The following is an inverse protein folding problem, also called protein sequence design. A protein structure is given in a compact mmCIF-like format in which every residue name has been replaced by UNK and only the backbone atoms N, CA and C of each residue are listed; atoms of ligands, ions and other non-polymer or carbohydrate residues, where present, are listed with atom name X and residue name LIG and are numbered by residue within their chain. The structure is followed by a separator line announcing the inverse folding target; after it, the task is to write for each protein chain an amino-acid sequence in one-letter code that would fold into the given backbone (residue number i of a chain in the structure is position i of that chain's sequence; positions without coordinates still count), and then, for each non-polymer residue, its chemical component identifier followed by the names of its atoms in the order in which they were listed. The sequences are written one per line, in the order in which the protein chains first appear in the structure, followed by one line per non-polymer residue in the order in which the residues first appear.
data_IF_041014509404
#
_entry.id   IF_041014509404
#
_cell.length_a   1.000
_cell.length_b   1.000
_cell.length_c   1.000
_cell.angle_alpha   90.00
_cell.angle_beta   90.00
_cell.angle_gamma   90.00
#
_symmetry.space_group_name_H-M   'P 1'
#
loop_
_entity.id
_entity.type
_entity.pdbx_description
1 polymer ?
#
# COMPACT_ATOMS: atom_id res chain seq x y z
N UNK A 1 7.76 -3.16 -0.98
CA UNK A 1 6.83 -2.66 -0.24
C UNK A 1 7.25 -3.10 1.29
N UNK A 2 7.17 -1.87 2.34
CA UNK A 2 6.97 -2.67 3.21
C UNK A 2 6.12 -2.09 4.36
N UNK A 3 5.30 -2.59 5.55
CA UNK A 3 4.27 -1.97 5.75
C UNK A 3 4.21 -2.80 7.24
N UNK A 4 5.10 -2.40 8.15
CA UNK A 4 5.15 -2.49 9.92
C UNK A 4 4.51 -2.09 10.82
N UNK A 5 4.01 -2.11 11.54
CA UNK A 5 3.08 -1.50 12.38
C UNK A 5 3.31 -2.64 13.68
N UNK A 6 3.00 -2.08 15.48
CA UNK A 6 2.91 -2.94 16.55
C UNK A 6 2.10 -2.50 17.03
N UNK A 7 1.48 -2.26 16.76
CA UNK A 7 -0.15 -1.96 17.60
C UNK A 7 -1.27 -3.51 18.02
N UNK A 8 -0.68 -4.62 17.61
CA UNK A 8 -1.41 -6.13 17.84
C UNK A 8 -0.26 -6.53 18.38
N UNK A 9 0.95 -6.12 19.03
CA UNK A 9 2.04 -6.72 19.63
C UNK A 9 1.84 -7.79 20.35
N UNK A 10 0.40 -7.05 21.40
CA UNK A 10 -0.33 -8.08 22.65
C UNK A 10 -1.41 -8.36 21.43
N UNK A 11 -1.83 -9.52 22.82
CA UNK A 11 -3.52 -9.97 22.54
C UNK A 11 -4.27 -8.57 22.56
N UNK A 12 -4.38 -8.05 21.83
CA UNK A 12 -5.40 -6.27 21.88
C UNK A 12 -6.78 -6.57 21.50
N UNK A 13 -7.04 -7.78 20.94
CA UNK A 13 -8.16 -8.24 20.37
C UNK A 13 -9.24 -8.54 21.95
N UNK A 14 -8.65 -9.07 23.36
CA UNK A 14 -9.22 -9.37 24.39
C UNK A 14 -9.13 -8.22 25.54
N UNK A 15 -8.94 -7.08 24.84
CA UNK A 15 -8.78 -6.06 25.78
C UNK A 15 -9.95 -5.17 25.77
N UNK A 16 -10.81 -5.33 25.12
CA UNK A 16 -11.83 -4.43 24.69
C UNK A 16 -11.74 -3.41 23.27
N UNK A 17 -10.87 -3.60 22.65
CA UNK A 17 -10.00 -2.75 21.69
C UNK A 17 -10.81 -3.31 20.01
N UNK A 18 -12.10 -2.84 20.13
CA UNK A 18 -12.62 -2.81 18.91
C UNK A 18 -12.14 -3.26 17.69
N UNK A 19 -11.35 -1.85 17.48
CA UNK A 19 -10.82 -2.30 15.88
C UNK A 19 -9.52 -3.46 16.11
N UNK A 20 -9.43 -4.02 17.34
CA UNK A 20 -8.38 -5.46 17.25
C UNK A 20 -9.40 -6.33 17.14
N UNK A 21 -11.00 -6.05 17.77
CA UNK A 21 -11.45 -7.54 18.24
C UNK A 21 -11.91 -7.78 16.83
N UNK A 22 -12.46 -6.66 15.59
CA UNK A 22 -13.02 -7.01 14.51
C UNK A 22 -11.95 -7.66 13.38
N UNK A 23 -10.60 -7.10 13.68
CA UNK A 23 -9.82 -7.32 12.75
C UNK A 23 -9.20 -8.76 13.11
N UNK A 24 -9.29 -9.25 13.75
CA UNK A 24 -8.63 -10.67 14.26
C UNK A 24 -9.97 -12.13 14.78
N UNK A 25 -10.74 -11.29 14.17
CA UNK A 25 -11.99 -12.50 13.72
C UNK A 25 -12.18 -12.61 12.70
N UNK A 26 -11.81 -14.28 12.11
CA UNK A 26 -12.68 -14.41 10.51
C UNK A 26 -13.55 -14.26 10.26
N UNK A 27 -14.57 -14.58 11.31
CA UNK A 27 -16.32 -14.29 10.64
C UNK A 27 -16.25 -13.13 10.17
N UNK A 28 -15.61 -12.10 10.61
CA UNK A 28 -15.75 -10.18 10.69
C UNK A 28 -14.52 -9.97 9.62
N UNK A 29 -13.68 -10.47 9.67
CA UNK A 29 -12.52 -9.99 8.39
C UNK A 29 -12.06 -11.02 7.15
N UNK A 30 -13.06 -11.93 7.52
CA UNK A 30 -12.09 -12.95 6.01
C UNK A 30 -11.10 -13.27 6.63
N UNK A 31 -10.16 -14.48 6.09
CA UNK A 31 -8.98 -15.55 6.01
C UNK A 31 -7.78 -14.51 6.26
N UNK A 32 -7.90 -12.88 5.87
CA UNK A 32 -6.29 -12.59 6.21
C UNK A 32 -6.40 -10.99 7.44
N UNK A 33 -5.65 -11.33 8.07
CA UNK A 33 -5.45 -10.61 9.37
C UNK A 33 -4.39 -9.51 9.12
N UNK A 34 -3.26 -9.37 9.30
CA UNK A 34 -2.60 -8.57 8.84
C UNK A 34 -1.92 -8.31 7.03
N UNK A 35 -2.33 -9.20 6.21
CA UNK A 35 -2.30 -9.53 4.71
C UNK A 35 -3.86 -8.74 4.43
N UNK A 36 -4.47 -8.85 4.84
CA UNK A 36 -6.19 -8.11 4.70
C UNK A 36 -6.25 -7.08 4.75
N UNK A 37 -5.67 -6.35 6.27
CA UNK A 37 -5.45 -5.29 6.64
C UNK A 37 -4.81 -3.87 5.86
N UNK A 38 -3.29 -4.00 6.14
CA UNK A 38 -1.71 -3.55 5.33
C UNK A 38 -1.67 -4.08 4.29
N UNK A 39 -1.49 -5.41 4.25
CA UNK A 39 -0.91 -5.92 2.99
C UNK A 39 -1.19 -5.63 1.78
N UNK A 40 -2.71 -5.54 1.34
CA UNK A 40 -3.48 -5.01 0.76
C UNK A 40 -3.27 -3.29 0.09
N UNK A 41 -2.85 -2.54 1.30
CA UNK A 41 -2.04 -1.05 1.34
C UNK A 41 -0.78 -1.49 0.31
N UNK A 42 -0.23 -2.36 0.56
CA UNK A 42 1.50 -2.14 0.22
C UNK A 42 1.42 -2.86 -1.44
N UNK A 43 0.29 -3.50 -1.32
CA UNK A 43 0.40 -4.22 -2.96
C UNK A 43 -0.39 -2.63 -3.90
N UNK A 44 -1.67 -2.74 -3.01
CA UNK A 44 -2.23 -1.13 -4.30
C UNK A 44 -0.83 -0.42 -4.36
N UNK A 45 -0.05 0.22 -3.52
CA UNK A 45 0.84 0.94 -3.75
C UNK A 45 1.91 0.74 -5.20
N UNK A 46 2.65 -0.93 -4.54
CA UNK A 46 3.32 -1.22 -5.89
C UNK A 46 2.53 -1.04 -7.15
N UNK A 47 1.22 -1.30 -7.09
CA UNK A 47 0.36 -1.36 -8.70
C UNK A 47 0.20 0.65 -8.79
N UNK A 48 0.14 1.04 -8.00
CA UNK A 48 -0.16 2.67 -8.59
C UNK A 48 1.03 3.46 -8.75
N UNK A 49 2.17 3.12 -8.08
CA UNK A 49 3.29 3.64 -8.64
C UNK A 49 4.14 3.27 -9.64
N UNK A 50 4.03 1.69 -9.71
CA UNK A 50 4.68 1.16 -11.11
C UNK A 50 4.22 0.67 -12.18
N UNK A 51 2.79 0.55 -11.78
CA UNK A 51 1.90 -0.06 -13.37
C UNK A 51 2.16 -0.84 -13.92
N UNK A 52 3.13 -2.05 -13.18
CA UNK A 52 3.69 -3.46 -13.10
C UNK A 52 2.33 -4.55 -13.03
N UNK A 53 2.30 -5.56 -13.54
CA UNK A 53 1.30 -6.12 -13.55
C UNK A 53 2.03 -7.53 -12.94
N UNK A 54 1.37 -8.11 -11.97
CA UNK A 54 1.43 -9.37 -11.17
C UNK A 54 1.46 -10.55 -11.84
N UNK A 55 2.29 -11.63 -12.18
CA UNK A 55 2.17 -12.26 -12.79
C UNK A 55 1.96 -14.13 -11.60
N UNK A 56 3.05 -13.77 -10.43
CA UNK A 56 2.88 -15.08 -9.68
C UNK A 56 3.34 -14.59 -8.63
N UNK A 57 3.15 -14.84 -7.35
CA UNK A 57 3.56 -14.56 -6.39
C UNK A 57 3.58 -16.07 -4.86
N UNK A 58 5.07 -15.69 -4.26
CA UNK A 58 5.23 -16.62 -3.39
C UNK A 58 4.86 -16.25 -2.07
N UNK A 59 4.92 -16.71 -1.12
CA UNK A 59 3.93 -16.03 0.57
C UNK A 59 4.54 -17.47 1.48
N UNK A 60 4.48 -16.53 2.99
CA UNK A 60 4.65 -17.16 3.83
C UNK A 60 4.31 -16.35 4.67
N UNK A 61 2.99 -16.79 5.06
CA UNK A 61 1.55 -15.95 6.41
C UNK A 61 2.41 -16.24 7.88
N UNK A 62 2.40 -15.56 8.96
CA UNK A 62 2.75 -16.10 10.27
C UNK A 62 1.85 -15.40 11.45
N UNK A 63 1.75 -16.50 12.41
CA UNK A 63 0.37 -15.51 13.58
C UNK A 63 1.89 -16.23 15.02
N UNK A 64 2.63 -14.82 15.02
CA UNK A 64 3.12 -14.78 16.36
C UNK A 64 2.48 -15.03 17.78
N UNK A 65 1.61 -13.77 17.58
CA UNK A 65 0.81 -13.70 19.02
C UNK A 65 0.14 -14.78 19.46
N UNK A 66 0.19 -15.54 20.59
CA UNK A 66 -0.15 -16.47 20.78
C UNK A 66 -1.98 -16.84 21.11
N UNK A 67 -2.19 -17.78 20.41
CA UNK A 67 -3.68 -17.55 20.48
C UNK A 67 -4.42 -16.91 19.36
N UNK A 68 -4.06 -15.83 18.66
CA UNK A 68 -5.10 -15.70 17.46
C UNK A 68 -5.08 -15.98 16.69
N UNK A 69 -6.46 -15.93 15.92
CA UNK A 69 -7.16 -16.74 14.76
C UNK A 69 -6.05 -16.55 13.40
N UNK A 70 -5.59 -14.95 13.06
CA UNK A 70 -5.01 -14.83 11.87
C UNK A 70 -3.84 -14.39 12.43
N UNK A 71 -3.59 -13.98 10.56
CA UNK A 71 -2.07 -14.04 10.39
C UNK A 71 -1.34 -12.47 11.06
N UNK A 72 -0.36 -12.56 11.55
CA UNK A 72 -0.43 -10.67 12.01
C UNK A 72 1.30 -10.52 11.18
N UNK A 73 1.97 -11.44 10.62
CA UNK A 73 3.17 -11.06 9.90
C UNK A 73 3.13 -11.72 8.89
N UNK A 74 2.93 -10.80 7.51
CA UNK A 74 3.16 -11.61 5.57
C UNK A 74 4.65 -11.52 5.26
N UNK A 75 5.51 -12.28 4.81
CA UNK A 75 6.64 -12.37 4.01
C UNK A 75 6.23 -13.02 2.53
N UNK A 76 6.26 -12.01 1.12
CA UNK A 76 5.71 -12.32 -0.02
C UNK A 76 6.90 -11.77 -0.71
N UNK A 77 6.56 -12.61 -1.76
CA UNK A 77 7.80 -12.59 -2.96
C UNK A 77 7.09 -12.63 -4.53
N UNK A 78 7.54 -11.37 -5.37
CA UNK A 78 6.18 -11.20 -6.27
C UNK A 78 7.03 -11.31 -7.59
N UNK A 79 6.65 -11.89 -8.68
CA UNK A 79 6.94 -11.40 -10.01
C UNK A 79 6.05 -10.75 -11.14
N UNK A 80 6.82 -10.17 -11.66
CA UNK A 80 5.39 -9.36 -12.46
C UNK A 80 6.10 -9.92 -14.27
N UNK A 81 4.73 -9.27 -14.82
CA UNK A 81 4.42 -10.21 -16.24
C UNK A 81 5.73 -9.40 -17.17
N UNK A 82 6.73 -8.43 -16.70
CA UNK A 82 7.75 -7.87 -17.53
C UNK A 82 9.48 -8.78 -16.91
N UNK A 83 9.37 -9.28 -16.33
CA UNK A 83 10.52 -9.61 -15.26
C UNK A 83 10.84 -9.22 -14.34
N UNK A 84 10.59 -7.89 -13.83
CA UNK A 84 10.61 -7.30 -12.50
C UNK A 84 10.22 -8.60 -11.57
N UNK A 85 10.74 -7.66 -10.73
CA UNK A 85 11.07 -8.76 -9.02
C UNK A 85 10.61 -8.20 -7.93
N UNK A 86 9.89 -8.36 -6.95
CA UNK A 86 9.23 -7.28 -5.80
C UNK A 86 9.44 -8.47 -4.60
N UNK A 87 8.91 -7.70 -3.33
CA UNK A 87 8.46 -8.30 -2.05
C UNK A 87 7.79 -7.17 -1.79
N UNK A 88 6.43 -8.11 -0.78
CA UNK A 88 6.11 -7.49 0.70
C UNK A 88 6.38 -8.00 1.76
N UNK A 89 6.46 -6.84 2.80
CA UNK A 89 6.77 -7.16 4.06
C UNK A 89 5.53 -6.16 4.28
N UNK A 90 4.78 -7.08 5.19
CA UNK A 90 3.50 -6.29 6.18
C UNK A 90 3.79 -7.15 7.82
N UNK A 91 3.32 -6.12 8.41
CA UNK A 91 3.75 -6.86 10.11
C UNK A 91 2.97 -6.36 11.25
N UNK A 92 2.12 -6.60 11.88
CA UNK A 92 1.22 -5.88 12.70
C UNK A 92 1.97 -5.81 14.43
N UNK A 93 2.98 -6.41 14.18
CA UNK A 93 3.65 -7.09 15.60
C UNK A 93 5.45 -6.76 15.22
N UNK A 94 5.72 -5.47 14.24
CA UNK A 94 6.85 -5.05 14.52
C UNK A 94 7.28 -3.59 15.37
N UNK A 95 7.58 -4.27 16.43
CA UNK A 95 7.82 -3.50 17.78
C UNK A 95 9.15 -2.11 17.54
N UNK A 96 8.26 -0.59 17.46
CA UNK A 96 9.30 0.58 17.51
C UNK A 96 8.79 0.73 15.85
N UNK A 97 7.54 0.30 14.84
CA UNK A 97 6.86 0.71 14.22
C UNK A 97 5.58 1.64 14.39
N UNK A 98 5.55 2.75 13.92
CA UNK A 98 4.07 3.04 14.16
C UNK A 98 2.88 2.81 12.91
N UNK A 99 3.25 3.43 12.10
CA UNK A 99 2.54 3.05 11.06
C UNK A 99 3.66 3.46 9.40
N UNK A 100 4.53 2.61 9.04
CA UNK A 100 5.61 2.73 8.65
C UNK A 100 5.53 2.24 7.06
N UNK A 101 4.34 2.38 6.53
CA UNK A 101 4.48 2.17 5.06
C UNK A 101 5.33 2.91 4.08
N UNK A 102 6.05 1.98 3.71
CA UNK A 102 6.98 2.40 2.50
C UNK A 102 7.58 1.79 0.64
N UNK A 103 7.98 2.36 0.53
CA UNK A 103 8.09 1.87 -0.96
C UNK A 103 9.67 2.41 -1.72
N UNK A 104 10.31 0.96 -2.17
CA UNK A 104 11.43 1.27 -2.76
C UNK A 104 11.34 0.73 -4.14
N UNK A 105 11.53 1.76 -5.36
CA UNK A 105 11.73 1.35 -6.81
C UNK A 105 13.17 1.08 -7.25
N UNK A 106 13.73 0.10 -7.54
CA UNK A 106 15.07 0.25 -8.41
C UNK A 106 14.78 -0.42 -9.82
N UNK A 107 15.42 0.65 -10.57
CA UNK A 107 15.62 0.20 -11.99
C UNK A 107 16.83 0.62 -12.53
N UNK A 108 17.13 0.49 -13.88
CA UNK A 108 18.21 0.16 -14.60
C UNK A 108 19.08 1.53 -14.32
N UNK A 109 18.57 2.69 -14.80
CA UNK A 109 19.06 4.36 -14.09
C UNK A 109 18.62 5.04 -13.09
N UNK A 110 18.11 4.44 -12.01
CA UNK A 110 17.83 4.91 -10.53
C UNK A 110 16.67 4.27 -9.49
N UNK A 111 16.85 4.55 -8.74
CA UNK A 111 15.73 4.41 -7.56
C UNK A 111 15.45 5.86 -7.04
N UNK A 112 14.22 5.34 -6.71
CA UNK A 112 13.14 5.86 -5.26
C UNK A 112 13.19 4.99 -4.47
N UNK A 113 12.83 6.16 -3.34
CA UNK A 113 12.05 6.05 -1.71
C UNK A 113 11.55 6.52 -0.92
N UNK A 114 9.88 6.36 -0.92
CA UNK A 114 9.11 7.03 -0.29
C UNK A 114 8.10 6.23 1.07
N UNK A 115 8.24 7.28 1.76
CA UNK A 115 7.79 6.73 3.50
C UNK A 115 6.24 7.68 4.20
N UNK A 116 5.81 7.19 3.82
CA UNK A 116 4.50 7.41 4.95
C UNK A 116 4.50 8.55 5.94
N UNK A 117 5.35 8.15 6.79
CA UNK A 117 5.73 8.91 7.98
C UNK A 117 6.25 10.52 8.32
N UNK A 118 6.52 10.13 6.79
CA UNK A 118 7.50 11.47 6.69
C UNK A 118 6.89 11.18 4.75
N UNK A 119 5.66 11.93 4.40
CA UNK A 119 5.10 11.91 3.31
C UNK A 119 5.60 13.05 2.11
N UNK A 120 6.40 14.25 2.72
CA UNK A 120 6.47 15.04 2.40
C UNK A 120 7.57 15.20 1.32
N UNK A 121 8.75 13.88 1.59
CA UNK A 121 9.96 13.76 0.65
C UNK A 121 9.57 12.53 -0.36
N UNK A 122 10.63 12.91 -1.85
CA UNK A 122 11.06 11.83 -2.22
C UNK A 122 12.57 11.92 -2.06
N UNK A 123 13.16 10.35 -2.10
CA UNK A 123 14.47 10.36 -2.17
C UNK A 123 14.48 9.63 -3.79
N UNK A 124 15.27 10.72 -4.48
CA UNK A 124 15.77 9.63 -6.13
C UNK A 124 17.37 10.06 -5.69
N UNK A 125 17.61 8.78 -6.58
CA UNK A 125 18.74 8.58 -7.20
C UNK A 125 19.45 8.01 -8.34
N UNK A 126 19.66 8.88 -9.12
CA UNK A 126 20.39 8.49 -10.61
C UNK A 126 21.66 7.77 -10.49
N UNK A 127 21.44 6.70 -11.48
CA UNK A 127 22.74 5.91 -11.40
C UNK A 127 24.04 6.78 -11.24
N UNK A 128 24.98 6.40 -10.81
CA UNK A 128 26.04 7.24 -10.59
C UNK A 128 26.16 8.45 -10.16
N UNK A 129 25.22 9.13 -9.30
CA UNK A 129 25.04 10.47 -8.59
C UNK A 129 24.70 10.45 -7.27
N UNK A 130 24.95 11.00 -6.47
CA UNK A 130 24.01 11.16 -4.97
C UNK A 130 22.52 11.49 -5.09
N UNK A 131 22.23 10.78 -3.47
CA UNK A 131 20.69 10.90 -3.87
C UNK A 131 20.44 12.04 -3.40
N UNK A 132 19.52 12.55 -4.18
CA UNK A 132 18.45 13.92 -3.88
C UNK A 132 17.43 13.91 -3.44
N UNK A 133 17.06 14.87 -2.62
CA UNK A 133 15.58 14.68 -1.88
C UNK A 133 15.02 16.04 -2.53
N UNK A 134 13.99 15.32 -2.90
CA UNK A 134 12.66 15.91 -3.81
C UNK A 134 11.87 16.02 -2.51
N UNK A 135 11.52 17.78 -2.41
CA UNK A 135 10.73 18.11 -1.29
C UNK A 135 9.32 18.64 -2.26
N UNK A 136 7.83 18.21 -1.79
CA UNK A 136 6.45 18.24 -2.25
C UNK A 136 6.56 19.74 -2.23
N UNK A 137 5.68 19.86 -3.02
CA UNK A 137 5.68 21.40 -3.80
C UNK A 137 7.02 21.99 -4.18
N UNK A 138 7.79 21.58 -4.43
CA UNK A 138 9.00 21.99 -5.13
C UNK A 138 9.09 21.63 -7.09
N UNK A 139 9.35 22.84 -7.11
CA UNK A 139 9.26 22.50 -9.09
C UNK A 139 9.68 21.13 -9.52
N UNK A 140 10.86 20.94 -9.08
CA UNK A 140 11.18 19.11 -9.35
C UNK A 140 10.21 18.33 -8.73
N UNK A 141 9.24 18.59 -8.32
CA UNK A 141 8.24 17.02 -8.01
C UNK A 141 7.22 16.78 -8.60
N UNK A 142 7.08 17.80 -10.08
CA UNK A 142 6.64 17.29 -11.13
C UNK A 142 4.81 17.88 -11.11
N UNK A 143 4.54 17.78 -12.42
CA UNK A 143 3.12 18.22 -12.33
C UNK A 143 1.72 17.55 -11.58
N UNK A 144 2.32 16.29 -11.51
CA UNK A 144 0.96 15.67 -10.91
C UNK A 144 1.35 15.40 -9.26
N UNK A 145 2.26 15.58 -8.77
CA UNK A 145 2.26 15.64 -7.14
C UNK A 145 2.01 17.66 -6.73
N UNK A 146 2.39 18.84 -7.79
CA UNK A 146 1.82 19.54 -7.38
C UNK A 146 0.52 19.78 -7.73
N UNK A 147 0.01 19.68 -8.43
CA UNK A 147 -2.34 19.16 -8.94
C UNK A 147 -2.40 19.13 -7.50
N UNK A 148 -1.69 18.26 -6.48
CA UNK A 148 -2.57 17.73 -5.64
C UNK A 148 -1.79 18.42 -3.92
N UNK A 149 -0.84 19.29 -4.61
CA UNK A 149 -0.31 19.85 -2.50
C UNK A 149 -0.95 20.85 -2.83
N UNK A 150 -1.69 21.97 -1.88
CA UNK A 150 -2.42 22.64 -1.46
C UNK A 150 -1.77 23.49 -0.96
N UNK A 151 -0.48 23.47 -0.28
CA UNK A 151 0.20 24.13 0.83
C UNK A 151 1.99 23.98 0.63
N UNK A 152 2.48 25.84 0.32
CA UNK A 152 4.26 25.69 0.13
C UNK A 152 4.89 25.14 0.55
N UNK A 153 6.04 24.26 0.02
CA UNK A 153 7.00 23.61 1.16
C UNK A 153 7.28 24.31 2.10
N UNK A 154 7.47 22.96 3.16
CA UNK A 154 7.98 23.18 4.63
C UNK A 154 6.88 23.06 5.08
N UNK A 155 5.96 23.14 4.74
CA UNK A 155 4.57 23.07 5.96
C UNK A 155 4.28 21.51 5.75
N UNK A 156 3.74 20.79 6.72
CA UNK A 156 3.23 19.52 6.57
C UNK A 156 2.00 19.43 5.98
N UNK A 157 1.70 18.51 5.24
CA UNK A 157 0.96 17.86 4.31
C UNK A 157 0.56 16.74 4.15
N UNK A 158 -0.29 15.81 4.11
CA UNK A 158 0.07 14.32 4.34
C UNK A 158 -1.98 13.58 4.43
N UNK A 159 -1.96 13.03 5.91
CA UNK A 159 -3.08 12.45 5.91
C UNK A 159 -4.58 12.83 5.59
N UNK A 160 -4.79 14.10 6.03
CA UNK A 160 -6.32 14.31 5.88
C UNK A 160 -6.43 15.15 4.33
N UNK A 161 -5.03 15.36 3.51
CA UNK A 161 -5.23 16.24 2.98
C UNK A 161 -5.55 14.89 1.56
N UNK A 162 -4.35 13.78 1.48
CA UNK A 162 -4.24 12.37 1.12
C UNK A 162 -5.79 12.39 0.51
N UNK A 163 -6.65 12.61 1.81
CA UNK A 163 -8.06 11.88 2.00
C UNK A 163 -8.83 13.15 1.29
N UNK A 164 -8.57 14.60 1.57
CA UNK A 164 -9.57 15.46 0.89
C UNK A 164 -9.13 15.67 -0.83
N UNK A 165 -7.99 14.36 -1.22
CA UNK A 165 -7.90 14.65 -2.79
C UNK A 165 -8.88 13.58 -3.36
N UNK A 166 -8.71 12.36 -2.66
CA UNK A 166 -9.57 11.46 -3.08
C UNK A 166 -11.52 12.13 -3.09
N UNK A 167 -11.68 12.61 -2.05
CA UNK A 167 -12.96 13.10 -2.44
C UNK A 167 -12.93 14.46 -3.78
N UNK A 168 -11.90 15.17 -3.64
CA UNK A 168 -12.29 15.72 -4.61
C UNK A 168 -12.15 15.37 -5.97
N UNK A 169 -11.52 14.12 -6.16
CA UNK A 169 -11.75 13.24 -7.65
C UNK A 169 -12.78 12.67 -7.74
N UNK A 170 -13.71 12.13 -6.88
CA UNK A 170 -15.24 11.24 -7.03
C UNK A 170 -16.19 12.52 -7.16
N UNK A 171 -15.63 14.06 -6.38
CA UNK A 171 -16.83 14.85 -6.46
C UNK A 171 -16.81 15.34 -8.07
N UNK A 172 -15.11 15.85 -8.40
CA UNK A 172 -15.16 16.18 -9.95
C UNK A 172 -15.91 15.35 -10.74
N UNK A 173 -15.88 13.93 -10.71
CA UNK A 173 -16.44 12.76 -11.52
C UNK A 173 -18.18 13.08 -11.42
N UNK A 174 -18.76 12.99 -10.11
CA UNK A 174 -19.81 12.86 -10.02
C UNK A 174 -20.55 14.53 -10.60
N UNK A 175 -19.96 15.26 -10.50
CA UNK A 175 -20.11 16.71 -10.95
C UNK A 175 -20.69 16.50 -12.40
N UNK A 176 -19.70 16.09 -12.86
CA UNK A 176 -19.79 16.13 -14.50
C UNK A 176 -20.84 15.07 -15.03
N UNK A 177 -21.17 13.60 -14.53
CA UNK A 177 -22.00 12.73 -14.63
C UNK A 177 -23.38 13.72 -14.54
N UNK A 178 -23.93 14.28 -13.60
CA UNK A 178 -24.74 14.85 -13.06
C UNK A 178 -25.28 15.63 -13.90
N UNK A 179 -24.32 16.64 -14.34
CA UNK A 179 -24.21 17.70 -15.37
C UNK A 179 -24.29 17.59 -17.34
N UNK A 180 -23.99 16.13 -17.12
CA UNK A 180 -23.90 15.02 -18.67
C UNK A 180 -22.82 15.88 -19.36
N UNK A 181 -21.66 16.34 -18.55
CA UNK A 181 -20.41 16.78 -18.97
C UNK A 181 -19.64 15.93 -20.05
N UNK A 182 -18.56 15.66 -20.54
CA UNK A 182 -17.48 14.79 -21.24
C UNK A 182 -16.24 14.87 -20.00
N UNK A 183 -15.78 13.46 -19.38
CA UNK A 183 -15.17 14.04 -18.13
C UNK A 183 -13.87 12.79 -18.91
N UNK A 184 -12.95 13.92 -18.84
CA UNK A 184 -12.05 12.94 -18.81
C UNK A 184 -11.23 11.69 -17.94
N UNK A 185 -10.90 10.75 -17.13
CA UNK A 185 -10.91 9.85 -16.08
C UNK A 185 -9.29 10.30 -15.76
N UNK A 186 -8.49 10.43 -16.85
CA UNK A 186 -7.20 10.37 -17.01
C UNK A 186 -6.12 11.09 -15.86
N UNK A 187 -6.88 11.92 -15.35
CA UNK A 187 -6.01 12.63 -14.18
C UNK A 187 -6.58 12.07 -12.70
N UNK A 188 -7.42 11.04 -12.66
CA UNK A 188 -8.01 10.92 -11.23
C UNK A 188 -7.17 9.69 -10.41
N UNK A 189 -7.25 9.91 -9.43
CA UNK A 189 -6.21 9.01 -8.49
C UNK A 189 -6.67 8.26 -7.32
N UNK A 190 -8.60 8.04 -7.59
CA UNK A 190 -9.08 7.36 -6.68
C UNK A 190 -8.98 5.88 -7.21
N UNK A 191 -8.97 4.81 -5.82
CA UNK A 191 -9.30 2.95 -6.31
C UNK A 191 -10.10 3.09 -7.14
N UNK A 192 -10.75 2.64 -7.77
CA UNK A 192 -12.03 1.69 -8.46
C UNK A 192 -12.38 0.62 -8.00
N UNK A 193 -13.55 -0.14 -8.26
CA UNK A 193 -14.03 -1.41 -7.82
C UNK A 193 -13.01 -2.36 -8.15
N UNK A 194 -11.87 -1.90 -9.75
CA UNK A 194 -11.12 -3.02 -10.02
C UNK A 194 -10.10 -3.59 -9.09
N UNK A 195 -9.62 -2.07 -8.50
CA UNK A 195 -8.60 -2.19 -7.75
C UNK A 195 -8.91 -2.88 -6.29
N UNK A 196 -10.44 -3.16 -5.68
CA UNK A 196 -10.81 -3.72 -4.99
C UNK A 196 -10.86 -5.38 -5.01
N UNK A 197 -10.92 -5.58 -6.53
CA UNK A 197 -11.11 -7.14 -6.82
C UNK A 197 -10.00 -7.50 -6.95
N UNK A 198 -8.73 -6.68 -7.24
CA UNK A 198 -7.16 -6.83 -7.59
C UNK A 198 -6.36 -7.04 -5.95
N UNK A 199 -7.35 -6.52 -4.71
CA UNK A 199 -6.72 -6.09 -3.63
C UNK A 199 -7.28 -7.70 -2.96
N UNK A 200 -8.65 -8.41 -3.23
CA UNK A 200 -9.11 -9.41 -2.68
C UNK A 200 -8.38 -11.00 -3.07
N UNK A 201 -8.47 -10.70 -4.31
CA UNK A 201 -7.77 -11.84 -5.54
C UNK A 201 -6.33 -12.04 -4.60
N UNK A 202 -5.25 -10.84 -4.24
CA UNK A 202 -4.20 -10.82 -4.02
C UNK A 202 -4.26 -11.71 -2.43
N UNK A 203 -5.53 -10.95 -1.50
CA UNK A 203 -5.48 -11.91 -0.42
C UNK A 203 -5.51 -13.17 -0.44
N UNK A 204 -6.58 -14.01 -1.13
CA UNK A 204 -6.80 -15.17 -2.11
C UNK A 204 -5.58 -15.96 -2.54
N UNK A 205 -4.29 -15.31 -3.07
CA UNK A 205 -3.43 -15.86 -3.84
C UNK A 205 -2.41 -16.29 -2.50
N UNK A 206 -2.35 -14.83 -1.81
CA UNK A 206 -1.52 -14.97 -0.78
C UNK A 206 -2.09 -16.18 0.14
N UNK A 207 -3.49 -16.87 0.63
CA UNK A 207 -3.67 -17.61 1.58
C UNK A 207 -3.34 -18.90 0.62
N UNK A 208 -3.75 -18.46 0.04
CA UNK A 208 -3.28 -20.07 -1.13
C UNK A 208 -2.11 -20.67 -1.11
N UNK A 209 -1.15 -19.80 -1.42
CA UNK A 209 0.44 -20.03 -1.26
C UNK A 209 0.70 -20.23 -0.24
N UNK A 210 0.71 -19.68 1.12
CA UNK A 210 0.97 -19.63 2.64
C UNK A 210 0.66 -21.04 2.88
N UNK A 211 -0.58 -21.30 2.69
CA UNK A 211 -1.28 -23.07 2.81
C UNK A 211 -0.71 -23.82 1.83
N UNK A 212 -0.25 -24.01 1.15
CA UNK A 212 0.61 -24.85 0.32
C UNK A 212 1.68 -25.00 0.61
N UNK A 213 2.66 -24.67 1.27
CA UNK A 213 3.92 -24.41 1.98
C UNK A 213 4.95 -23.49 0.83
N UNK A 214 4.31 -22.36 0.85
CA UNK A 214 4.68 -20.97 0.18
C UNK A 214 4.98 -21.32 -1.75
N UNK A 215 4.33 -21.88 -1.80
CA UNK A 215 4.19 -22.32 -3.55
C UNK A 215 4.21 -21.29 -3.83
N UNK A 216 4.60 -21.49 -5.09
CA UNK A 216 4.44 -19.89 -6.08
C UNK A 216 3.02 -20.41 -7.08
N UNK A 217 2.11 -19.30 -6.93
CA UNK A 217 0.66 -19.62 -7.69
C UNK A 217 0.70 -18.53 -8.30
N UNK A 218 0.17 -18.88 -9.39
CA UNK A 218 -0.30 -17.41 -10.97
C UNK A 218 -1.51 -16.67 -10.09
N UNK A 219 -1.21 -15.37 -10.60
CA UNK A 219 -1.77 -14.37 -10.27
C UNK A 219 -2.86 -14.32 -11.74
N UNK A 220 -4.22 -14.71 -11.59
CA UNK A 220 -4.94 -15.06 -12.65
C UNK A 220 -6.32 -14.29 -12.85
#
# INVERSE_FOLDING_TARGET
AEYPQDWLTTKAEDTGLKQAEWRTDPKRSGGGGCIGDIGTHAFNLIRFITGLELDELSADIHTFVKGRKLDDNAQIMLRFKDGAKGSIWSSQVAVGNENNLKIRVYGENGGLEWRQEDPNYLFYTKYGHPTQKITRGSDSAGKEANDVTRIPPGHPEGYLEGFANIYSDVSRVLFAKINKQNYEQSNDCYPTIYDGIEGMKFIETVLDSSSNNSKWIRFN
#
